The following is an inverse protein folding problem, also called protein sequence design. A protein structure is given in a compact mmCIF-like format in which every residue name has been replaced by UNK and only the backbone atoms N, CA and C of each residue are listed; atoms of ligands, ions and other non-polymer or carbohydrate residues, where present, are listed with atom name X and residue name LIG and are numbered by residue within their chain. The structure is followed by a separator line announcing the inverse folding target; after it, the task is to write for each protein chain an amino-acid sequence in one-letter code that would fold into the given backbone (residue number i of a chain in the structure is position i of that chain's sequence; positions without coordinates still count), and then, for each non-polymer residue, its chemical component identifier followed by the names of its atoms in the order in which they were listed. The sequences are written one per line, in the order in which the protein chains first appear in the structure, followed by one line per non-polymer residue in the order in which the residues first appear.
data_IF_303414668904
#
_entry.id   IF_303414668904
#
_cell.length_a   1.000
_cell.length_b   1.000
_cell.length_c   1.000
_cell.angle_alpha   90.00
_cell.angle_beta   90.00
_cell.angle_gamma   90.00
#
_symmetry.space_group_name_H-M   'P 1'
#
loop_
_entity.id
_entity.type
_entity.pdbx_description
1 polymer ?
#
# COMPACT_ATOMS: atom_id res chain seq x y z
N UNK A 1 -33.90 -17.73 -19.00
CA UNK A 1 -32.15 -17.42 -19.56
C UNK A 1 -31.34 -17.61 -18.19
N UNK A 2 -30.98 -18.87 -18.29
CA UNK A 2 -29.64 -19.48 -17.08
C UNK A 2 -28.60 -19.05 -17.51
N UNK A 3 -28.26 -17.81 -16.79
CA UNK A 3 -26.82 -17.01 -16.83
C UNK A 3 -25.80 -18.20 -17.04
N UNK A 4 -25.10 -18.65 -17.44
CA UNK A 4 -23.67 -19.91 -17.57
C UNK A 4 -22.88 -18.68 -16.47
N UNK A 5 -22.78 -17.80 -16.48
CA UNK A 5 -20.86 -16.75 -15.81
C UNK A 5 -21.42 -16.99 -14.26
N UNK A 6 -20.14 -17.41 -13.68
CA UNK A 6 -19.90 -17.07 -12.43
C UNK A 6 -18.77 -15.74 -12.31
N UNK A 7 -18.43 -15.72 -11.10
CA UNK A 7 -17.46 -14.57 -10.75
C UNK A 7 -16.32 -15.45 -9.80
N UNK A 8 -15.03 -15.25 -10.52
CA UNK A 8 -13.94 -16.25 -9.58
C UNK A 8 -13.26 -15.08 -8.95
N UNK A 9 -12.78 -14.76 -7.88
CA UNK A 9 -12.16 -14.25 -6.83
C UNK A 9 -10.56 -14.94 -6.66
N UNK A 10 -9.68 -14.01 -6.87
CA UNK A 10 -8.55 -14.63 -6.13
C UNK A 10 -7.57 -13.27 -5.44
N UNK A 11 -7.58 -14.02 -3.82
CA UNK A 11 -7.33 -12.69 -2.67
C UNK A 11 -5.35 -13.54 -2.55
N UNK A 12 -4.64 -12.47 -2.46
CA UNK A 12 -3.20 -13.06 -2.02
C UNK A 12 -2.82 -11.84 -1.14
N UNK A 13 -2.35 -12.29 0.22
CA UNK A 13 -1.93 -11.41 1.21
C UNK A 13 -0.75 -11.35 1.20
N UNK A 14 0.25 -10.07 1.21
CA UNK A 14 1.07 -10.22 1.86
C UNK A 14 2.19 -10.87 2.18
N UNK A 15 1.96 -11.83 3.33
CA UNK A 15 2.41 -13.13 3.29
C UNK A 15 2.57 -14.14 2.63
N UNK A 16 2.07 -14.06 1.65
CA UNK A 16 1.56 -15.42 0.23
C UNK A 16 0.43 -16.52 0.26
N UNK A 17 -0.37 -15.84 1.79
CA UNK A 17 -1.64 -16.84 2.13
C UNK A 17 -2.33 -16.61 0.66
N UNK A 18 -3.25 -17.56 0.19
CA UNK A 18 -3.93 -17.20 -0.73
C UNK A 18 -5.21 -17.98 -0.51
N UNK A 19 -6.60 -16.94 -1.03
CA UNK A 19 -8.04 -17.47 -1.19
C UNK A 19 -8.46 -17.41 -2.47
N UNK A 20 -9.08 -18.39 -2.79
CA UNK A 20 -9.79 -18.99 -3.98
C UNK A 20 -11.49 -18.40 -3.64
N UNK A 21 -12.33 -18.28 -4.34
CA UNK A 21 -13.41 -18.27 -4.02
C UNK A 21 -13.90 -17.62 -4.90
N UNK A 22 -15.42 -18.46 -5.32
CA UNK A 22 -16.29 -18.20 -6.55
C UNK A 22 -18.07 -17.40 -5.84
N UNK A 23 -18.23 -16.89 -6.86
CA UNK A 23 -20.28 -16.83 -5.89
C UNK A 23 -21.28 -17.90 -6.51
N UNK A 24 -20.75 -19.22 -7.24
CA UNK A 24 -20.92 -20.48 -7.74
C UNK A 24 -21.04 -21.00 -6.42
N UNK A 25 -22.72 -22.05 -6.56
CA UNK A 25 -22.73 -23.07 -5.57
C UNK A 25 -21.89 -24.49 -5.68
N UNK A 26 -20.97 -24.62 -6.68
CA UNK A 26 -19.99 -25.66 -7.11
C UNK A 26 -18.95 -25.08 -7.65
N UNK A 27 -17.74 -25.57 -6.48
CA UNK A 27 -15.96 -25.24 -6.92
C UNK A 27 -16.03 -24.90 -8.56
N UNK A 28 -15.23 -24.25 -8.87
CA UNK A 28 -15.26 -24.01 -10.44
C UNK A 28 -13.56 -24.22 -10.84
N UNK A 29 -13.20 -25.22 -11.59
CA UNK A 29 -11.80 -25.13 -12.09
C UNK A 29 -11.37 -24.05 -12.57
N UNK A 30 -10.51 -23.08 -12.69
CA UNK A 30 -9.88 -22.37 -13.48
C UNK A 30 -8.70 -21.98 -14.00
N UNK A 31 -7.76 -22.27 -14.68
CA UNK A 31 -6.62 -22.00 -15.04
C UNK A 31 -5.29 -22.53 -13.76
N UNK A 32 -5.90 -24.06 -13.66
CA UNK A 32 -5.36 -25.07 -12.88
C UNK A 32 -5.52 -24.72 -11.52
N UNK A 33 -6.45 -24.07 -11.36
CA UNK A 33 -6.71 -23.69 -9.57
C UNK A 33 -8.01 -23.86 -9.16
N UNK A 34 -8.63 -24.40 -7.93
CA UNK A 34 -9.88 -24.86 -7.55
C UNK A 34 -10.57 -23.30 -6.90
N UNK A 35 -11.76 -22.57 -7.30
CA UNK A 35 -12.39 -21.86 -6.64
C UNK A 35 -13.31 -22.32 -5.93
N UNK A 36 -13.76 -22.34 -4.71
CA UNK A 36 -14.36 -22.61 -3.86
C UNK A 36 -15.42 -21.90 -3.72
N UNK A 37 -16.82 -22.52 -3.83
CA UNK A 37 -18.22 -21.87 -3.12
C UNK A 37 -17.66 -21.17 -1.76
N UNK A 38 -18.61 -20.09 -1.58
CA UNK A 38 -18.37 -19.34 -0.08
C UNK A 38 -18.90 -18.20 -0.47
N UNK A 39 -17.82 -17.07 -1.05
CA UNK A 39 -18.31 -15.47 -0.87
C UNK A 39 -19.74 -15.13 -1.33
N UNK A 40 -20.13 -14.34 -0.53
CA UNK A 40 -21.39 -13.56 -0.64
C UNK A 40 -21.09 -12.69 -0.61
N UNK A 41 -20.57 -11.93 -2.09
CA UNK A 41 -20.58 -10.72 -1.99
C UNK A 41 -21.72 -9.87 -3.04
N UNK A 42 -22.25 -9.11 -2.54
CA UNK A 42 -23.12 -8.54 -3.12
C UNK A 42 -22.60 -7.36 -3.78
N UNK A 43 -23.05 -7.93 -5.12
CA UNK A 43 -22.00 -7.17 -6.31
C UNK A 43 -22.67 -5.91 -7.06
N UNK A 44 -23.46 -5.14 -5.74
CA UNK A 44 -24.94 -4.24 -6.71
C UNK A 44 -24.33 -2.87 -6.98
N UNK A 45 -23.34 -2.74 -7.12
CA UNK A 45 -22.42 -1.37 -7.53
C UNK A 45 -20.89 -1.45 -7.99
N UNK A 46 -20.57 -2.69 -8.94
CA UNK A 46 -19.57 -2.58 -10.02
C UNK A 46 -19.94 -1.62 -10.81
N UNK A 47 -19.45 -0.41 -10.65
CA UNK A 47 -19.81 0.74 -11.55
C UNK A 47 -18.18 1.10 -12.50
N UNK A 48 -18.17 0.55 -13.55
CA UNK A 48 -16.94 1.03 -14.46
C UNK A 48 -16.73 2.09 -14.75
N UNK A 49 -16.12 3.51 -14.24
CA UNK A 49 -15.85 4.64 -14.42
C UNK A 49 -14.91 4.45 -15.32
N UNK A 50 -14.83 5.42 -16.48
CA UNK A 50 -13.62 5.46 -17.61
C UNK A 50 -12.62 7.00 -16.53
N UNK A 51 -13.05 7.05 -15.53
CA UNK A 51 -12.06 8.62 -14.96
C UNK A 51 -11.34 8.00 -14.12
N UNK A 52 -9.84 8.56 -14.31
CA UNK A 52 -8.52 8.47 -13.63
C UNK A 52 -8.99 8.77 -12.12
N UNK A 53 -10.22 8.48 -11.59
CA UNK A 53 -9.71 9.15 -10.20
C UNK A 53 -10.34 7.49 -9.29
N UNK A 54 -9.49 6.95 -8.86
CA UNK A 54 -9.60 5.90 -8.04
C UNK A 54 -10.90 6.17 -6.86
N UNK A 55 -11.83 6.40 -7.62
CA UNK A 55 -12.77 5.85 -6.52
C UNK A 55 -12.23 4.65 -5.80
N UNK A 56 -12.68 4.48 -4.48
CA UNK A 56 -12.50 2.91 -3.30
C UNK A 56 -14.03 2.44 -4.41
N UNK A 57 -13.65 1.20 -5.01
CA UNK A 57 -15.03 0.13 -4.63
C UNK A 57 -15.23 -0.32 -3.69
N UNK A 58 -15.99 0.21 -3.19
CA UNK A 58 -17.12 -0.02 -1.54
C UNK A 58 -17.30 -1.76 -2.04
N UNK A 59 -16.97 -2.82 -1.62
CA UNK A 59 -17.71 -3.89 -1.30
C UNK A 59 -18.55 -4.34 -0.28
N UNK A 60 -20.30 -4.26 -0.52
CA UNK A 60 -20.52 -4.81 0.82
C UNK A 60 -20.63 -6.79 0.91
N UNK A 61 -20.18 -7.38 1.99
CA UNK A 61 -20.26 -8.86 1.61
C UNK A 61 -19.73 -9.55 3.05
N UNK A 62 -20.48 -10.61 2.54
CA UNK A 62 -19.79 -11.79 4.01
C UNK A 62 -18.96 -12.29 3.17
N UNK A 63 -17.86 -12.05 3.51
CA UNK A 63 -16.58 -13.06 2.94
C UNK A 63 -16.46 -13.84 3.75
N UNK A 64 -17.57 -15.21 3.43
CA UNK A 64 -16.66 -16.28 4.50
C UNK A 64 -16.36 -17.34 3.35
N UNK A 65 -15.42 -17.48 3.62
CA UNK A 65 -14.32 -18.51 2.37
C UNK A 65 -13.60 -19.22 2.93
N UNK A 66 -13.91 -20.58 3.44
CA UNK A 66 -12.39 -21.45 3.68
C UNK A 66 -11.08 -20.72 3.61
N UNK A 67 -10.31 -19.98 4.72
CA UNK A 67 -9.09 -19.55 4.92
C UNK A 67 -9.17 -17.95 4.79
N UNK A 68 -10.63 -17.40 4.50
CA UNK A 68 -10.76 -16.19 5.41
C UNK A 68 -11.66 -15.83 6.17
N UNK A 69 -10.75 -16.02 7.33
CA UNK A 69 -11.69 -15.71 9.10
C UNK A 69 -11.91 -13.91 9.50
N UNK A 70 -13.30 -14.31 9.80
CA UNK A 70 -13.25 -12.75 10.93
C UNK A 70 -12.22 -12.59 11.34
N UNK A 71 -11.73 -13.03 11.70
CA UNK A 71 -10.17 -12.98 12.95
C UNK A 71 -9.32 -11.99 11.98
N UNK A 72 -8.57 -12.68 10.60
CA UNK A 72 -7.19 -12.65 10.00
C UNK A 72 -7.82 -11.34 9.38
N UNK A 73 -9.34 -10.83 8.88
CA UNK A 73 -9.47 -9.26 9.24
C UNK A 73 -9.11 -8.35 9.79
N UNK A 74 -9.75 -8.48 10.70
CA UNK A 74 -9.44 -7.84 12.11
C UNK A 74 -8.14 -7.60 12.47
N UNK A 75 -7.47 -8.90 12.47
CA UNK A 75 -5.87 -8.72 12.54
C UNK A 75 -5.09 -7.76 11.36
N UNK A 76 -5.77 -7.23 10.23
CA UNK A 76 -5.08 -6.84 9.17
C UNK A 76 -4.26 -7.96 8.41
N UNK A 77 -3.93 -9.55 8.48
CA UNK A 77 -3.02 -10.00 7.85
C UNK A 77 -3.77 -9.39 6.19
N UNK A 78 -4.94 -9.19 6.15
CA UNK A 78 -5.42 -9.31 4.39
C UNK A 78 -5.12 -7.29 4.21
N UNK A 79 -4.14 -6.69 4.61
CA UNK A 79 -4.26 -5.09 4.72
C UNK A 79 -3.02 -5.36 3.22
N UNK A 80 -3.48 -4.25 2.30
CA UNK A 80 -3.15 -4.64 0.50
C UNK A 80 -3.02 -5.87 -0.27
N UNK A 81 -3.57 -7.06 0.93
CA UNK A 81 -3.98 -8.27 -0.28
C UNK A 81 -4.37 -7.78 -1.50
N UNK A 82 -3.46 -8.71 -2.70
CA UNK A 82 -3.74 -8.69 -3.89
C UNK A 82 -5.53 -9.23 -4.30
N UNK A 83 -6.21 -8.31 -5.00
CA UNK A 83 -7.56 -9.03 -5.13
C UNK A 83 -7.41 -9.00 -6.80
N UNK A 84 -7.62 -10.59 -7.62
CA UNK A 84 -7.91 -10.25 -8.87
C UNK A 84 -9.30 -10.89 -8.84
N UNK A 85 -10.35 -10.24 -9.89
CA UNK A 85 -11.69 -11.12 -10.28
C UNK A 85 -12.12 -10.85 -12.02
N UNK A 86 -12.39 -12.05 -11.79
CA UNK A 86 -12.34 -12.78 -13.42
C UNK A 86 -13.95 -13.17 -13.35
N UNK A 87 -14.84 -12.61 -14.50
CA UNK A 87 -15.87 -13.33 -15.21
C UNK A 87 -15.50 -14.68 -15.39
N UNK A 88 -16.00 -15.45 -15.19
CA UNK A 88 -15.92 -17.34 -15.73
C UNK A 88 -17.22 -17.95 -16.52
N UNK A 89 -17.22 -18.38 -17.30
CA UNK A 89 -18.55 -19.37 -17.87
C UNK A 89 -18.30 -20.39 -17.32
N UNK A 90 -18.68 -21.40 -16.09
CA UNK A 90 -18.56 -22.35 -15.39
C UNK A 90 -18.70 -23.62 -16.25
N UNK A 91 -19.75 -23.55 -17.40
CA UNK A 91 -19.70 -24.22 -18.23
C UNK A 91 -18.83 -24.98 -19.25
N UNK A 92 -17.98 -23.57 -19.58
CA UNK A 92 -17.07 -23.45 -20.34
C UNK A 92 -15.87 -22.47 -19.56
N UNK A 93 -15.06 -23.10 -18.94
CA UNK A 93 -14.14 -22.25 -18.00
C UNK A 93 -12.60 -21.65 -19.11
N UNK A 94 -12.53 -22.00 -20.11
CA UNK A 94 -11.79 -21.47 -21.80
C UNK A 94 -12.78 -19.92 -21.74
N UNK A 95 -14.03 -19.77 -21.76
CA UNK A 95 -14.66 -18.25 -21.94
C UNK A 95 -14.57 -17.91 -21.28
N UNK A 96 -13.75 -17.03 -20.57
CA UNK A 96 -13.12 -16.51 -19.29
C UNK A 96 -13.19 -14.64 -19.50
N UNK A 97 -13.26 -13.54 -18.87
CA UNK A 97 -13.27 -12.10 -19.30
C UNK A 97 -12.14 -11.88 -17.45
N UNK A 98 -11.08 -11.24 -17.76
CA UNK A 98 -10.72 -10.69 -16.58
C UNK A 98 -11.67 -8.96 -16.10
N UNK A 99 -12.07 -9.18 -15.30
CA UNK A 99 -12.93 -8.38 -14.46
C UNK A 99 -12.22 -6.80 -14.44
N UNK A 100 -11.19 -7.41 -12.74
CA UNK A 100 -10.75 -6.41 -12.51
C UNK A 100 -9.26 -6.78 -11.56
N UNK A 101 -8.36 -5.67 -10.95
CA UNK A 101 -7.30 -5.93 -10.40
C UNK A 101 -7.04 -4.71 -9.35
N UNK A 102 -6.40 -5.13 -8.26
CA UNK A 102 -6.37 -4.26 -7.17
C UNK A 102 -5.72 -4.90 -5.86
N UNK A 103 -5.71 -4.03 -5.07
CA UNK A 103 -5.79 -4.03 -3.81
C UNK A 103 -6.99 -3.99 -2.15
N UNK A 104 -6.78 -4.40 -1.44
CA UNK A 104 -7.60 -4.20 -0.02
C UNK A 104 -6.76 -3.21 0.46
N UNK A 105 -7.62 -2.07 0.62
CA UNK A 105 -7.53 -0.61 1.07
C UNK A 105 -7.90 -0.04 2.26
N UNK A 106 -9.17 -1.43 2.92
CA UNK A 106 -9.42 -1.26 4.10
C UNK A 106 -10.51 -1.88 4.56
N UNK A 107 -11.07 -2.82 5.73
CA UNK A 107 -12.00 -3.56 6.55
C UNK A 107 -12.35 -3.08 7.15
N UNK A 108 -14.08 -2.61 7.18
CA UNK A 108 -14.52 -2.23 8.45
C UNK A 108 -15.48 -2.99 8.99
N UNK A 109 -15.83 -3.38 10.06
CA UNK A 109 -16.55 -4.62 10.70
C UNK A 109 -17.89 -3.87 11.07
N UNK A 110 -19.04 -4.26 10.88
CA UNK A 110 -20.46 -3.30 11.40
C UNK A 110 -21.37 -4.48 11.45
N UNK A 111 -21.82 -5.01 12.91
CA UNK A 111 -22.73 -6.16 13.08
C UNK A 111 -22.60 -7.15 12.45
N UNK A 112 -21.28 -8.13 12.55
CA UNK A 112 -21.09 -9.11 11.77
C UNK A 112 -20.81 -9.34 10.54
N UNK A 113 -20.95 -7.98 10.00
CA UNK A 113 -20.28 -8.30 8.29
C UNK A 113 -19.19 -6.95 7.74
N UNK A 114 -18.67 -7.66 7.07
CA UNK A 114 -17.50 -6.77 6.76
C UNK A 114 -18.02 -5.96 5.52
N UNK A 115 -17.25 -4.72 5.37
CA UNK A 115 -17.06 -3.82 4.26
C UNK A 115 -15.70 -3.89 3.83
N UNK A 116 -15.14 -4.13 2.91
CA UNK A 116 -14.08 -4.16 2.43
C UNK A 116 -13.98 -3.04 1.26
N UNK A 117 -13.22 -2.20 1.29
CA UNK A 117 -12.50 -1.25 0.41
C UNK A 117 -11.54 -1.80 -0.46
N UNK A 118 -11.43 -1.62 -1.87
CA UNK A 118 -11.01 -2.31 -2.80
C UNK A 118 -10.25 -0.95 -3.35
N UNK A 119 -9.40 -0.91 -3.32
CA UNK A 119 -8.23 0.26 -3.82
C UNK A 119 -7.67 -0.43 -5.17
N UNK A 120 -8.04 0.39 -7.23
CA UNK A 120 -7.23 0.03 -7.85
C UNK A 120 -5.69 0.25 -8.15
N UNK A 121 -5.36 -0.62 -8.77
CA UNK A 121 -3.52 -0.30 -9.46
C UNK A 121 -3.62 1.29 -10.04
N UNK A 122 -4.76 2.28 -9.95
CA UNK A 122 -4.17 3.60 -10.08
C UNK A 122 -3.94 4.05 -8.66
N UNK A 123 -4.46 3.50 -7.73
CA UNK A 123 -3.95 4.06 -5.84
C UNK A 123 -2.88 3.89 -5.98
N UNK A 124 -1.65 3.39 -6.53
CA UNK A 124 -0.50 3.30 -6.69
C UNK A 124 -0.12 4.87 -7.55
N UNK A 125 -0.72 4.99 -8.51
CA UNK A 125 0.14 6.49 -9.47
C UNK A 125 -0.76 7.90 -8.67
N UNK A 126 -1.25 8.08 -7.58
CA UNK A 126 -1.97 8.85 -6.86
C UNK A 126 -0.65 8.93 -5.08
N UNK A 127 -0.44 8.14 -5.28
CA UNK A 127 1.27 8.03 -4.38
C UNK A 127 1.67 8.97 -5.05
N UNK A 128 1.83 10.29 -3.68
CA UNK A 128 3.20 11.70 -3.65
C UNK A 128 4.24 10.85 -3.94
N UNK A 129 4.88 10.25 -5.25
CA UNK A 129 5.89 9.83 -5.45
C UNK A 129 7.20 10.98 -5.11
N UNK A 130 8.19 11.58 -3.98
CA UNK A 130 8.81 12.45 -4.05
C UNK A 130 9.35 12.23 -2.51
N UNK A 131 10.42 13.46 -2.96
CA UNK A 131 11.11 13.57 -1.82
C UNK A 131 11.12 14.63 -1.12
N UNK A 132 11.15 14.90 0.54
CA UNK A 132 10.87 15.69 1.23
C UNK A 132 11.69 16.93 1.22
N UNK A 133 12.33 17.70 0.46
CA UNK A 133 13.44 18.36 0.96
C UNK A 133 13.30 19.45 1.96
N UNK A 134 13.95 18.93 2.92
CA UNK A 134 14.52 19.64 4.68
C UNK A 134 15.95 19.27 4.81
N UNK A 135 16.18 19.81 6.23
CA UNK A 135 17.22 19.91 6.93
C UNK A 135 17.47 18.95 7.23
N UNK A 136 16.64 17.49 7.84
CA UNK A 136 16.80 16.44 8.36
C UNK A 136 17.11 15.35 7.42
N UNK A 137 17.57 14.38 8.01
CA UNK A 137 17.22 13.07 7.41
C UNK A 137 15.70 12.68 7.04
N UNK A 138 15.23 12.20 5.15
CA UNK A 138 14.37 11.92 4.95
C UNK A 138 14.06 10.65 5.33
N UNK A 139 15.13 9.57 5.37
CA UNK A 139 15.38 7.96 4.99
C UNK A 139 15.55 7.63 6.66
N UNK A 140 14.30 6.38 6.73
CA UNK A 140 14.44 5.45 7.88
C UNK A 140 15.57 5.17 8.37
N UNK A 141 15.71 4.52 9.41
CA UNK A 141 16.95 4.35 9.94
C UNK A 141 17.44 3.14 9.45
N UNK A 142 18.44 2.81 9.41
CA UNK A 142 18.96 1.46 8.78
C UNK A 142 18.36 0.59 7.36
N UNK A 143 17.27 1.49 6.70
CA UNK A 143 17.24 1.16 5.61
C UNK A 143 18.11 1.34 4.51
N UNK A 144 17.97 0.68 3.21
CA UNK A 144 18.92 0.78 2.19
C UNK A 144 19.54 2.41 1.79
N UNK A 145 18.93 3.37 1.91
CA UNK A 145 19.47 4.61 1.73
C UNK A 145 20.34 5.00 2.65
N UNK A 146 19.99 4.64 3.81
CA UNK A 146 20.52 5.10 5.05
C UNK A 146 21.66 4.41 5.45
N UNK A 147 22.01 3.01 5.21
CA UNK A 147 23.35 1.72 4.93
C UNK A 147 23.18 1.77 6.43
N UNK A 148 23.14 2.22 7.81
CA UNK A 148 23.60 2.09 9.07
C UNK A 148 23.08 0.72 9.14
N UNK A 149 23.47 -0.42 9.91
CA UNK A 149 23.42 -1.62 10.25
C UNK A 149 22.62 -1.41 11.77
N UNK A 150 21.44 -2.05 12.12
CA UNK A 150 20.51 -1.01 13.79
C UNK A 150 21.66 -1.89 14.63
N UNK A 151 21.72 -2.82 14.02
CA UNK A 151 22.73 -4.42 15.25
C UNK A 151 24.05 -3.76 15.02
N UNK A 152 24.23 -3.42 16.47
CA UNK A 152 25.69 -2.79 16.75
C UNK A 152 25.69 -1.37 16.72
N UNK A 153 24.12 -0.39 16.25
CA UNK A 153 24.66 0.85 15.84
C UNK A 153 24.90 1.74 17.04
N UNK A 154 25.76 2.26 17.62
CA UNK A 154 26.53 3.06 19.04
C UNK A 154 25.24 3.85 19.65
N UNK A 155 24.20 4.53 19.15
CA UNK A 155 23.12 4.20 19.24
C UNK A 155 21.24 3.62 18.82
N UNK A 156 20.47 3.65 20.28
CA UNK A 156 19.41 2.96 19.88
C UNK A 156 18.29 2.91 18.62
N UNK A 157 18.53 4.72 18.54
CA UNK A 157 17.40 5.66 17.96
C UNK A 157 18.45 6.63 17.20
N UNK A 158 17.57 7.42 16.23
CA UNK A 158 18.03 8.40 14.96
C UNK A 158 17.23 9.76 15.29
N UNK A 159 17.73 10.38 15.49
CA UNK A 159 17.19 12.10 15.45
C UNK A 159 16.89 12.78 14.23
N UNK A 160 17.66 11.87 13.27
CA UNK A 160 17.56 12.61 11.24
C UNK A 160 18.28 14.03 11.52
N UNK A 161 19.32 14.24 12.40
CA UNK A 161 20.05 15.18 12.23
C UNK A 161 21.50 15.22 11.90
N UNK A 162 22.18 16.06 11.10
CA UNK A 162 23.19 15.68 10.25
C UNK A 162 24.52 15.77 10.96
N UNK A 163 24.61 16.50 12.14
CA UNK A 163 25.43 16.32 13.15
C UNK A 163 25.70 14.95 13.84
N UNK A 164 24.56 14.51 14.13
CA UNK A 164 24.28 13.40 14.83
C UNK A 164 25.20 12.13 13.93
N UNK A 165 24.53 11.74 12.81
CA UNK A 165 24.72 11.42 11.49
C UNK A 165 25.92 11.35 11.08
N UNK A 166 26.99 12.07 11.20
CA UNK A 166 28.14 12.30 10.77
C UNK A 166 29.19 12.12 12.25
N UNK A 167 28.59 12.00 13.51
CA UNK A 167 29.36 12.49 14.67
C UNK A 167 29.09 11.28 15.06
N UNK A 168 27.79 10.80 15.48
CA UNK A 168 27.93 9.10 16.00
C UNK A 168 28.06 8.11 15.23
N UNK A 169 27.23 8.34 13.82
CA UNK A 169 27.21 7.17 13.08
C UNK A 169 28.41 6.73 11.68
N UNK A 170 29.16 7.69 11.30
CA UNK A 170 30.38 8.29 10.88
C UNK A 170 29.63 8.10 8.74
N UNK A 171 28.36 8.41 9.19
CA UNK A 171 27.61 8.32 7.65
C UNK A 171 27.31 9.55 7.63
N UNK A 172 27.90 10.35 7.51
CA UNK A 172 27.46 11.78 6.65
C UNK A 172 27.62 11.65 5.05
N UNK A 173 28.32 10.66 4.30
CA UNK A 173 27.92 10.40 3.08
C UNK A 173 26.59 10.29 2.60
N UNK A 174 26.03 9.36 3.39
CA UNK A 174 24.64 8.48 2.92
C UNK A 174 23.40 9.54 3.91
N UNK A 175 23.80 10.72 4.43
CA UNK A 175 22.99 12.03 4.48
C UNK A 175 21.75 11.71 3.50
N UNK A 176 20.40 11.95 3.88
CA UNK A 176 19.60 12.20 2.54
C UNK A 176 18.47 13.11 2.95
N UNK A 177 19.30 13.97 4.14
CA UNK A 177 18.68 15.56 4.11
C UNK A 177 19.39 16.25 3.41
N UNK A 178 19.21 17.69 3.46
CA UNK A 178 19.62 19.07 3.11
C UNK A 178 19.73 20.33 4.14
N UNK A 179 21.60 19.39 4.97
CA UNK A 179 21.56 20.38 6.41
C UNK A 179 22.02 21.88 6.36
N UNK A 180 22.84 22.15 4.82
CA UNK A 180 22.81 23.71 5.06
C UNK A 180 21.69 24.32 4.08
N UNK A 181 20.41 23.81 3.58
CA UNK A 181 19.24 24.03 3.43
C UNK A 181 19.11 25.51 3.70
N UNK A 182 19.03 26.85 3.18
CA UNK A 182 18.56 28.08 4.25
C UNK A 182 17.04 28.03 4.41
N UNK A 183 16.76 28.36 5.73
CA UNK A 183 15.37 28.67 5.70
C UNK A 183 14.87 29.58 5.58
N UNK A 184 13.41 29.35 5.57
CA UNK A 184 12.77 30.67 5.11
C UNK A 184 12.63 32.18 4.97
N UNK A 185 13.59 32.17 6.65
CA UNK A 185 13.83 33.51 7.39
C UNK A 185 15.11 33.95 6.49
N UNK A 186 15.69 33.17 6.09
CA UNK A 186 17.19 33.53 5.03
C UNK A 186 16.44 33.82 3.80
N UNK A 187 15.45 33.86 3.22
CA UNK A 187 14.72 34.00 1.84
C UNK A 187 14.07 35.63 1.49
N UNK A 188 13.33 35.45 3.01
CA UNK A 188 12.95 36.72 2.96
C UNK A 188 13.61 38.20 3.36
N UNK A 189 14.71 37.76 4.22
CA UNK A 189 16.03 38.61 4.76
C UNK A 189 16.17 39.50 3.51
N UNK A 190 16.50 40.76 3.74
CA UNK A 190 17.44 41.88 3.23
C UNK A 190 18.95 41.38 3.60
N UNK A 191 19.77 42.09 2.42
CA UNK A 191 21.00 41.86 2.76
C UNK A 191 21.88 43.05 4.35
N UNK A 192 22.13 41.84 5.51
CA UNK A 192 22.34 42.47 7.08
C UNK A 192 24.14 42.89 6.68
N UNK A 193 24.47 43.46 7.50
CA UNK A 193 25.61 44.32 7.40
C UNK A 193 26.93 43.38 7.33
N UNK A 194 27.00 42.26 7.59
CA UNK A 194 28.00 41.08 7.81
C UNK A 194 27.80 40.45 6.32
N UNK A 195 29.08 40.83 5.24
CA UNK A 195 28.80 40.15 3.78
C UNK A 195 30.44 39.36 3.74
N UNK A 196 30.75 38.88 4.58
CA UNK A 196 32.33 38.27 4.18
C UNK A 196 32.21 37.08 3.84
N UNK A 197 31.32 36.22 3.78
CA UNK A 197 30.97 34.91 2.55
C UNK A 197 30.70 33.70 3.96
N UNK A 198 30.80 33.82 5.10
CA UNK A 198 31.20 32.62 6.07
C UNK A 198 29.60 32.38 5.99
N UNK A 199 29.97 31.06 6.58
CA UNK A 199 28.55 30.47 7.17
C UNK A 199 27.67 30.61 8.30
N UNK A 200 26.48 31.64 8.08
CA UNK A 200 25.82 32.24 9.49
C UNK A 200 25.20 30.98 10.60
N UNK A 201 25.86 30.23 10.84
CA UNK A 201 25.30 29.57 12.16
C UNK A 201 24.14 28.38 11.03
N UNK A 202 24.21 28.06 10.30
CA UNK A 202 23.52 27.12 9.39
C UNK A 202 24.11 25.68 9.74
N UNK A 203 23.50 25.51 10.55
CA UNK A 203 24.44 23.89 11.07
C UNK A 203 25.49 23.24 10.92
N UNK A 204 27.13 23.46 11.34
CA UNK A 204 27.83 22.53 11.66
C UNK A 204 27.72 21.25 11.88
#
# INVERSE_FOLDING_TARGET
MISTNCQCWKLVAQSGQTVLATDHDRPVSFRGEIYQPGLKVSTSAFRRTLVLSPEPLDLAGALEADNLSAVDLADGVWDGARVTIWRVNWADPEESDWLWSGCLSSVETEGGRFRVGLASQKSDLEKTIGRIFGRRCDADFGDARCGVTIEGAPQASCDKRFSTCRDVFENAARFRGFPHMPGNDVVISGPGEKRDGSSRGIER
#
